data_IF_242626927449
#
_entry.id   IF_242626927449
#
_cell.length_a   1.000
_cell.length_b   1.000
_cell.length_c   1.000
_cell.angle_alpha   90.00
_cell.angle_beta   90.00
_cell.angle_gamma   90.00
#
_symmetry.space_group_name_H-M   'P 1'
#
loop_
_entity.id
_entity.type
_entity.pdbx_description
1 polymer ?
#
# COMPACT_ATOMS: atom_id res chain seq x y z
N UNK A 1 -69.71 13.87 -13.44
CA UNK A 1 -68.58 13.28 -14.04
C UNK A 1 -67.08 14.20 -13.85
N UNK A 2 -66.44 13.39 -13.19
CA UNK A 2 -65.13 14.41 -12.50
C UNK A 2 -63.41 13.52 -12.91
N UNK A 3 -63.51 14.00 -14.35
CA UNK A 3 -62.07 13.44 -15.04
C UNK A 3 -60.88 13.77 -13.43
N UNK A 4 -60.33 12.19 -12.97
CA UNK A 4 -59.50 12.84 -12.03
C UNK A 4 -57.97 12.61 -13.07
N UNK A 5 -57.55 13.69 -13.47
CA UNK A 5 -56.27 14.05 -13.69
C UNK A 5 -54.91 13.50 -13.31
N UNK A 6 -54.67 12.48 -12.83
CA UNK A 6 -53.80 11.83 -12.27
C UNK A 6 -52.61 12.09 -13.06
N UNK A 7 -51.98 13.37 -12.20
CA UNK A 7 -50.32 13.95 -12.97
C UNK A 7 -49.63 12.92 -11.83
N UNK A 8 -49.15 12.20 -12.81
CA UNK A 8 -47.90 11.30 -12.59
C UNK A 8 -46.33 12.03 -12.83
N UNK A 9 -46.05 12.67 -11.13
CA UNK A 9 -44.72 13.39 -11.30
C UNK A 9 -43.87 12.02 -11.16
N UNK A 10 -43.57 11.78 -12.67
CA UNK A 10 -42.26 10.99 -12.35
C UNK A 10 -40.91 12.17 -11.74
N UNK A 11 -40.66 11.87 -10.31
CA UNK A 11 -39.27 12.46 -10.12
C UNK A 11 -38.56 11.46 -10.12
N UNK A 12 -37.64 11.85 -11.38
CA UNK A 12 -36.25 11.19 -11.96
C UNK A 12 -35.58 11.55 -10.84
N UNK A 13 -35.15 10.55 -9.81
CA UNK A 13 -33.88 10.75 -9.19
C UNK A 13 -33.20 10.02 -10.09
N UNK A 14 -32.47 11.08 -10.44
CA UNK A 14 -31.07 11.22 -10.99
C UNK A 14 -29.44 10.53 -9.48
N UNK A 15 -29.81 9.66 -9.55
CA UNK A 15 -28.38 9.50 -8.69
C UNK A 15 -27.44 9.86 -9.27
N UNK A 16 -26.74 10.81 -8.64
CA UNK A 16 -25.45 10.98 -9.30
C UNK A 16 -24.62 9.46 -9.05
N UNK A 17 -24.16 9.24 -10.32
CA UNK A 17 -23.76 7.63 -10.06
C UNK A 17 -22.34 8.08 -9.31
N UNK A 18 -22.62 6.87 -8.11
CA UNK A 18 -20.98 7.41 -7.59
C UNK A 18 -20.56 6.39 -8.39
N UNK A 19 -19.23 7.26 -8.74
CA UNK A 19 -18.26 6.36 -9.41
C UNK A 19 -17.89 5.86 -8.37
N UNK A 20 -18.05 4.23 -8.66
CA UNK A 20 -17.32 3.57 -7.27
C UNK A 20 -15.60 4.05 -7.49
N UNK A 21 -14.78 4.60 -6.78
CA UNK A 21 -13.12 4.81 -7.18
C UNK A 21 -12.76 3.57 -7.07
N UNK A 22 -12.54 2.24 -8.06
CA UNK A 22 -11.95 1.42 -7.95
C UNK A 22 -11.25 1.21 -6.66
N UNK A 23 -11.20 0.58 -5.53
CA UNK A 23 -10.20 0.81 -4.48
C UNK A 23 -8.91 0.62 -4.84
N UNK A 24 -8.22 1.65 -5.11
CA UNK A 24 -6.62 1.11 -5.43
C UNK A 24 -6.31 0.21 -5.05
N UNK A 25 -6.03 -0.70 -6.25
CA UNK A 25 -5.16 -2.12 -6.25
C UNK A 25 -4.04 -2.46 -5.03
N UNK A 26 -4.42 -2.82 -4.09
CA UNK A 26 -3.11 -3.58 -3.14
C UNK A 26 -2.64 -2.36 -2.26
N UNK A 27 -1.84 -1.29 -3.26
CA UNK A 27 -0.84 -0.38 -2.61
C UNK A 27 -1.31 0.47 -2.36
N UNK A 28 -2.22 1.08 -2.37
CA UNK A 28 -3.13 2.67 -1.48
C UNK A 28 -3.75 1.81 -0.32
N UNK A 29 -4.69 1.01 -0.15
CA UNK A 29 -5.01 0.03 1.06
C UNK A 29 -3.98 -0.40 1.85
N UNK A 30 -3.14 -0.87 1.91
CA UNK A 30 -2.33 -1.46 2.49
C UNK A 30 -1.42 0.13 3.08
N UNK A 31 -1.09 1.16 2.34
CA UNK A 31 -0.98 2.33 2.78
C UNK A 31 -2.04 3.12 4.09
N UNK A 32 -3.17 3.50 3.31
CA UNK A 32 -4.26 3.53 4.21
C UNK A 32 -4.39 2.47 5.41
N UNK A 33 -4.01 1.54 6.14
CA UNK A 33 -4.23 0.61 6.91
C UNK A 33 -3.02 1.18 8.02
N UNK A 34 -1.91 1.44 7.50
CA UNK A 34 -0.28 2.08 8.02
C UNK A 34 -0.62 3.11 8.19
N UNK A 35 -1.37 4.08 7.75
CA UNK A 35 -1.35 5.16 8.14
C UNK A 35 -2.47 6.02 8.74
N UNK A 36 -2.59 5.47 9.66
CA UNK A 36 -3.65 5.52 11.54
C UNK A 36 -3.96 6.90 11.75
N UNK A 37 -2.86 8.17 11.28
CA UNK A 37 -2.95 9.35 11.46
C UNK A 37 -4.02 10.45 10.47
N UNK A 38 -3.66 9.36 9.47
CA UNK A 38 -4.46 10.19 7.98
C UNK A 38 -3.67 11.32 7.62
N UNK A 39 -2.55 11.64 7.67
CA UNK A 39 -1.48 12.27 6.97
C UNK A 39 -0.64 12.35 5.60
N UNK A 40 -1.46 10.98 5.16
CA UNK A 40 -1.01 10.14 3.81
C UNK A 40 0.77 9.86 3.87
N UNK A 41 1.34 10.13 4.51
CA UNK A 41 2.22 9.54 5.25
C UNK A 41 2.69 8.49 6.26
N UNK A 42 3.74 7.75 5.91
CA UNK A 42 3.85 6.75 7.24
C UNK A 42 5.59 7.75 7.86
N UNK A 43 4.91 7.35 9.19
CA UNK A 43 6.12 7.72 10.07
C UNK A 43 6.68 6.58 10.48
N UNK A 44 8.04 6.67 11.50
CA UNK A 44 8.34 5.38 12.21
C UNK A 44 7.69 4.64 12.91
N UNK A 45 6.70 5.57 14.09
CA UNK A 45 5.74 4.88 14.66
C UNK A 45 4.47 3.79 13.84
N UNK A 46 4.01 4.77 13.08
CA UNK A 46 3.09 3.62 12.29
C UNK A 46 4.05 2.37 11.72
N UNK A 47 5.52 2.35 11.19
CA UNK A 47 6.28 1.37 10.80
C UNK A 47 5.90 0.43 11.65
N UNK A 48 6.96 0.96 12.47
CA UNK A 48 6.82 -0.17 14.12
C UNK A 48 5.16 -0.58 14.66
N UNK A 49 4.52 -0.35 14.72
CA UNK A 49 3.08 -0.43 15.03
C UNK A 49 2.93 -1.83 14.15
N UNK A 50 3.35 -1.34 12.92
CA UNK A 50 2.69 -2.55 11.61
C UNK A 50 4.00 -3.88 12.14
N UNK A 51 5.19 -3.44 11.70
CA UNK A 51 6.27 -4.46 12.38
C UNK A 51 5.49 -4.98 13.57
N UNK A 52 4.85 -4.75 14.81
CA UNK A 52 4.66 -5.09 16.22
C UNK A 52 3.57 -6.53 15.42
N UNK A 53 2.32 -5.45 14.55
CA UNK A 53 1.64 -6.54 14.15
C UNK A 53 1.84 -7.56 13.56
N UNK A 54 2.59 -7.75 12.39
CA UNK A 54 3.02 -8.70 11.53
C UNK A 54 3.94 -9.44 12.86
N UNK A 55 4.75 -9.13 13.60
CA UNK A 55 5.45 -10.38 14.70
C UNK A 55 4.39 -10.96 15.06
N UNK A 56 3.52 -10.26 15.84
CA UNK A 56 2.13 -11.00 16.60
C UNK A 56 1.61 -12.15 15.37
N UNK A 57 1.27 -11.97 14.00
CA UNK A 57 0.59 -13.15 12.97
C UNK A 57 1.10 -13.70 12.93
N UNK A 58 3.11 -13.49 12.72
CA UNK A 58 3.96 -14.41 12.63
C UNK A 58 4.63 -16.07 13.73
N UNK A 59 4.21 -15.34 14.85
CA UNK A 59 4.70 -15.43 15.80
C UNK A 59 6.33 -15.20 16.56
N UNK A 60 6.87 -14.20 15.27
CA UNK A 60 8.29 -14.14 15.78
C UNK A 60 8.76 -12.22 16.24
N UNK A 61 8.50 -11.81 17.63
CA UNK A 61 8.87 -10.92 17.79
C UNK A 61 9.95 -10.00 17.65
N UNK A 62 11.02 -11.24 16.85
CA UNK A 62 12.30 -10.56 16.63
C UNK A 62 11.66 -9.20 14.91
N UNK A 63 10.63 -9.71 13.90
CA UNK A 63 10.20 -8.80 13.58
C UNK A 63 9.84 -7.15 13.75
N UNK A 64 9.92 -6.68 15.40
CA UNK A 64 9.13 -5.74 15.67
C UNK A 64 10.41 -4.84 16.87
N UNK A 65 11.77 -5.85 16.33
CA UNK A 65 12.73 -5.25 16.89
C UNK A 65 13.03 -3.73 16.45
N UNK A 66 13.64 -2.82 17.18
CA UNK A 66 14.06 -1.61 16.93
C UNK A 66 14.78 -1.28 15.66
N UNK A 67 15.55 -2.41 15.71
CA UNK A 67 16.83 -2.43 14.80
C UNK A 67 16.60 -2.79 13.21
N UNK A 68 15.92 -3.97 13.02
CA UNK A 68 14.44 -3.94 11.76
C UNK A 68 13.92 -3.10 11.31
N UNK A 69 12.93 -2.59 12.22
CA UNK A 69 12.35 -2.02 12.25
C UNK A 69 13.11 -0.20 11.26
N UNK A 70 14.28 0.30 12.02
CA UNK A 70 15.34 0.98 11.45
C UNK A 70 15.55 0.61 9.94
N UNK A 71 16.38 -0.46 9.96
CA UNK A 71 16.54 -1.10 8.46
C UNK A 71 15.54 -0.65 7.49
N UNK A 72 14.73 -1.56 7.67
CA UNK A 72 13.12 -1.56 6.95
C UNK A 72 12.72 -0.15 6.81
N UNK A 73 12.67 0.55 7.62
CA UNK A 73 12.21 2.10 7.24
C UNK A 73 13.07 3.11 6.45
N UNK A 74 14.50 2.95 6.44
CA UNK A 74 15.22 3.17 6.15
C UNK A 74 15.36 2.56 4.70
N UNK A 75 15.35 1.69 4.27
CA UNK A 75 15.16 0.89 2.83
C UNK A 75 13.77 1.41 1.88
N UNK A 76 12.48 1.95 2.59
CA UNK A 76 11.62 2.32 2.20
C UNK A 76 11.74 3.67 1.85
N UNK A 77 12.66 4.81 3.06
CA UNK A 77 12.77 5.82 2.89
C UNK A 77 13.58 6.21 1.52
N UNK A 78 13.71 6.47 0.82
CA UNK A 78 14.08 6.62 -0.16
C UNK A 78 15.06 8.05 -0.73
N UNK A 79 14.12 9.34 0.24
CA UNK A 79 14.24 10.30 0.19
C UNK A 79 15.09 11.13 1.63
N UNK A 80 15.44 10.11 2.04
CA UNK A 80 15.77 10.68 3.39
C UNK A 80 15.41 11.21 4.04
N UNK A 81 13.38 11.86 3.81
CA UNK A 81 12.90 12.86 4.68
C UNK A 81 12.35 12.51 6.53
N UNK A 82 12.74 10.91 6.37
CA UNK A 82 12.02 10.76 8.08
C UNK A 82 10.96 10.06 7.62
N UNK A 83 9.87 10.07 6.54
CA UNK A 83 8.98 9.75 6.34
C UNK A 83 8.50 8.79 4.71
N UNK A 84 8.04 7.92 4.87
CA UNK A 84 7.83 6.72 3.68
C UNK A 84 6.60 7.40 3.02
N UNK A 85 6.49 7.97 1.50
CA UNK A 85 5.52 8.30 0.83
C UNK A 85 5.14 7.13 -0.36
N UNK A 86 3.40 7.32 -0.42
CA UNK A 86 3.05 6.36 -1.11
C UNK A 86 4.11 5.87 -2.67
N UNK A 87 4.79 6.87 -3.35
CA UNK A 87 5.36 6.71 -4.34
C UNK A 87 6.41 6.17 -4.19
N UNK A 88 7.14 5.92 -2.93
CA UNK A 88 8.04 5.09 -2.31
C UNK A 88 7.53 3.73 -2.22
N UNK A 89 6.47 3.65 -1.11
CA UNK A 89 6.22 2.55 -0.99
C UNK A 89 5.57 1.69 -2.33
N UNK A 90 5.28 2.05 -2.99
CA UNK A 90 4.65 1.32 -4.96
C UNK A 90 5.63 1.33 -5.21
N UNK A 91 6.73 2.10 -5.70
CA UNK A 91 8.12 1.82 -6.17
C UNK A 91 9.01 0.63 -5.45
N UNK A 92 8.90 0.63 -4.19
CA UNK A 92 9.52 -0.67 -3.75
C UNK A 92 8.61 -2.07 -3.78
N UNK A 93 7.29 -1.85 -3.70
CA UNK A 93 6.45 -2.89 -4.43
C UNK A 93 7.15 -3.25 -6.42
N UNK A 94 7.11 -2.06 -6.70
CA UNK A 94 7.13 -2.69 -8.19
C UNK A 94 8.39 -3.17 -8.37
N UNK A 95 9.64 -2.80 -7.43
CA UNK A 95 11.01 -3.19 -7.95
C UNK A 95 10.74 -4.71 -7.09
N UNK A 96 9.68 -5.22 -5.92
CA UNK A 96 9.83 -6.80 -5.63
C UNK A 96 9.03 -7.18 -6.40
N UNK A 97 8.38 -7.09 -7.54
CA UNK A 97 7.10 -7.02 -8.64
C UNK A 97 7.99 -7.33 -9.99
N UNK A 98 9.20 -6.92 -10.25
CA UNK A 98 9.99 -7.39 -11.69
C UNK A 98 11.28 -8.16 -10.44
N UNK A 99 11.16 -9.13 -10.24
CA UNK A 99 12.48 -10.37 -10.65
C UNK A 99 13.65 -9.85 -11.12
N UNK A 100 14.45 -9.96 -9.85
CA UNK A 100 15.95 -9.26 -10.26
C UNK A 100 16.56 -9.75 -11.90
N UNK A 101 17.06 -9.09 -12.64
CA UNK A 101 17.66 -9.63 -13.95
C UNK A 101 18.04 -11.03 -13.70
N UNK A 102 17.54 -12.28 -14.01
CA UNK A 102 18.19 -13.16 -13.25
C UNK A 102 20.23 -12.98 -14.34
N UNK A 103 20.83 -12.87 -13.31
CA UNK A 103 22.06 -13.22 -13.27
C UNK A 103 22.44 -13.86 -14.55
N UNK A 104 23.27 -13.84 -15.47
CA UNK A 104 22.98 -14.70 -16.64
C UNK A 104 24.42 -15.71 -15.83
N UNK A 105 24.42 -17.14 -15.79
CA UNK A 105 24.96 -17.96 -15.07
C UNK A 105 26.46 -17.98 -15.85
N UNK A 106 26.81 -17.20 -16.62
CA UNK A 106 27.65 -17.13 -17.19
C UNK A 106 28.86 -16.36 -16.41
N UNK A 107 28.34 -16.01 -15.53
CA UNK A 107 29.47 -14.95 -14.59
C UNK A 107 30.39 -15.84 -13.16
N UNK A 108 29.88 -17.20 -13.76
CA UNK A 108 30.50 -18.09 -12.96
C UNK A 108 31.73 -17.98 -12.95
N UNK A 109 33.10 -18.28 -12.34
CA UNK A 109 34.11 -18.34 -12.69
C UNK A 109 34.16 -19.57 -13.55
N UNK A 110 34.72 -19.70 -14.39
CA UNK A 110 34.73 -21.11 -15.04
C UNK A 110 36.45 -21.48 -14.45
N UNK A 111 36.27 -22.24 -13.73
CA UNK A 111 37.94 -22.68 -13.29
C UNK A 111 38.21 -23.87 -14.39
N UNK A 112 38.97 -22.59 -15.35
CA UNK A 112 39.70 -23.56 -16.17
C UNK A 112 40.88 -24.01 -15.83
N UNK A 113 40.76 -25.79 -15.60
CA UNK A 113 41.60 -26.43 -15.12
C UNK A 113 43.02 -26.59 -16.43
#
# INVERSE_FOLDING_TARGET
>A
MRKLTMMAAAVGVALPGIAAAQPPQDGGRIFAMMDANGDGKLDKAEVTKMAEMRAQRQGDPSLASPEKVDTFFKHLDANGDGFIDKNELESMRKARATPPPAEDPQDAPQEAN
#
